data_IF_259319286001
#
_entry.id   IF_259319286001
#
_cell.length_a   1.000
_cell.length_b   1.000
_cell.length_c   1.000
_cell.angle_alpha   90.00
_cell.angle_beta   90.00
_cell.angle_gamma   90.00
#
_symmetry.space_group_name_H-M   'P 1'
#
loop_
_entity.id
_entity.type
_entity.pdbx_description
1 polymer ?
#
# COMPACT_ATOMS: atom_id res chain seq x y z
N UNK A 1 -3.30 -19.46 38.41
CA UNK A 1 -2.08 -19.67 38.05
C UNK A 1 -2.06 -19.42 36.70
N UNK A 2 -3.10 -19.35 36.24
CA UNK A 2 -2.57 -19.45 33.97
C UNK A 2 -2.58 -17.79 34.25
N UNK A 3 -3.20 -16.63 34.82
CA UNK A 3 -2.76 -15.18 34.06
C UNK A 3 -1.73 -15.12 34.47
N UNK A 4 -0.98 -15.17 35.35
CA UNK A 4 0.73 -15.01 35.45
C UNK A 4 1.67 -15.26 34.52
N UNK A 5 1.36 -16.05 33.70
CA UNK A 5 2.19 -16.83 32.70
C UNK A 5 1.70 -16.05 31.41
N UNK A 6 0.65 -15.77 31.21
CA UNK A 6 0.09 -14.84 30.07
C UNK A 6 0.48 -13.80 30.02
N UNK A 7 0.49 -13.03 31.32
CA UNK A 7 1.17 -11.60 31.45
C UNK A 7 2.71 -11.80 31.44
N UNK A 8 3.70 -12.73 31.79
CA UNK A 8 4.90 -12.97 31.48
C UNK A 8 5.28 -13.11 30.18
N UNK A 9 4.24 -14.04 29.09
CA UNK A 9 4.81 -13.60 27.54
C UNK A 9 4.30 -12.71 27.29
N UNK A 10 3.29 -11.86 27.57
CA UNK A 10 2.99 -10.54 26.76
C UNK A 10 4.25 -9.17 27.16
N UNK A 11 4.85 -9.52 28.37
CA UNK A 11 6.27 -8.85 28.53
C UNK A 11 7.20 -9.18 27.88
N UNK A 12 7.13 -10.83 27.59
CA UNK A 12 8.22 -10.76 27.03
C UNK A 12 8.80 -10.83 25.24
N UNK A 13 6.59 -11.09 24.43
CA UNK A 13 7.17 -10.35 23.20
C UNK A 13 7.17 -9.23 22.82
N UNK A 14 6.96 -8.18 24.30
CA UNK A 14 7.05 -6.72 24.00
C UNK A 14 8.23 -6.24 24.21
N UNK A 15 9.12 -6.88 25.69
CA UNK A 15 10.50 -7.14 24.81
C UNK A 15 11.15 -7.08 23.80
N UNK A 16 10.93 -8.27 23.36
CA UNK A 16 11.83 -8.57 21.87
C UNK A 16 11.30 -7.88 20.62
N UNK A 17 10.07 -7.27 20.57
CA UNK A 17 9.47 -5.83 19.83
C UNK A 17 9.96 -4.76 20.19
N UNK A 18 10.80 -4.62 21.33
CA UNK A 18 11.54 -3.43 21.33
C UNK A 18 12.84 -3.73 20.57
N UNK A 19 13.33 -4.80 20.13
CA UNK A 19 14.72 -5.16 19.37
C UNK A 19 14.27 -5.13 18.00
N UNK A 20 12.76 -5.27 17.55
CA UNK A 20 12.76 -5.14 15.96
C UNK A 20 13.23 -3.35 15.84
N UNK A 21 13.95 -3.04 14.87
CA UNK A 21 13.94 -1.81 14.65
C UNK A 21 13.09 -1.24 13.90
N UNK A 22 12.08 -0.53 14.36
CA UNK A 22 10.76 -0.23 13.74
C UNK A 22 11.24 1.24 13.24
N UNK A 23 11.13 1.61 11.79
CA UNK A 23 11.21 2.48 10.68
C UNK A 23 10.62 3.84 11.80
N UNK A 24 11.38 4.97 11.61
CA UNK A 24 11.32 6.23 12.56
C UNK A 24 9.99 6.96 11.44
N UNK A 25 8.99 7.56 12.10
CA UNK A 25 7.87 8.27 11.50
C UNK A 25 8.23 9.11 10.22
N UNK A 26 8.99 9.15 9.77
CA UNK A 26 9.48 9.96 9.03
C UNK A 26 9.62 8.73 7.63
N UNK A 27 10.31 7.63 8.04
CA UNK A 27 10.35 6.79 6.93
C UNK A 27 9.03 6.27 6.61
N UNK A 28 8.44 5.94 7.63
CA UNK A 28 6.76 5.49 7.28
C UNK A 28 6.34 6.96 5.94
N UNK A 29 6.16 7.87 6.47
CA UNK A 29 5.82 9.41 5.32
C UNK A 29 6.63 9.32 4.23
N UNK A 30 7.74 8.74 4.32
CA UNK A 30 8.51 9.07 2.85
C UNK A 30 7.62 7.79 2.04
N UNK A 31 8.13 6.55 2.88
CA UNK A 31 7.49 5.42 2.10
C UNK A 31 6.19 5.71 1.21
N UNK A 32 5.04 6.34 1.94
CA UNK A 32 3.70 6.61 1.69
C UNK A 32 3.25 7.72 0.76
N UNK A 33 4.54 8.55 0.67
CA UNK A 33 4.53 9.43 -0.72
C UNK A 33 5.23 8.79 -1.66
N UNK A 34 6.02 8.22 -1.78
CA UNK A 34 6.68 7.34 -3.06
C UNK A 34 5.15 6.41 -3.53
N UNK A 35 4.55 5.83 -2.32
CA UNK A 35 3.37 5.21 -3.23
C UNK A 35 2.10 5.75 -3.84
N UNK A 36 2.28 6.91 -2.71
CA UNK A 36 1.04 7.63 -3.41
C UNK A 36 1.55 8.54 -5.33
N UNK A 37 2.32 8.80 -4.96
CA UNK A 37 2.92 9.22 -6.53
C UNK A 37 3.25 8.63 -7.64
N UNK A 38 3.84 6.94 -6.98
CA UNK A 38 3.55 6.23 -8.45
C UNK A 38 2.21 5.42 -8.55
N UNK A 39 0.94 5.50 -7.41
CA UNK A 39 0.03 5.03 -7.74
C UNK A 39 -1.25 6.21 -8.89
N UNK A 40 -0.37 7.26 -8.28
CA UNK A 40 -0.78 8.70 -9.15
C UNK A 40 -0.35 8.45 -10.60
N UNK A 41 0.69 8.01 -11.01
CA UNK A 41 1.29 7.88 -12.31
C UNK A 41 0.71 6.93 -13.42
N UNK A 42 -0.11 6.01 -12.30
CA UNK A 42 0.17 4.33 -13.14
C UNK A 42 -2.00 5.10 -13.15
N UNK A 43 -2.49 5.48 -12.52
CA UNK A 43 -3.84 6.20 -12.72
C UNK A 43 -3.90 7.34 -13.84
N UNK A 44 -3.33 7.79 -14.14
CA UNK A 44 -3.06 8.77 -15.60
C UNK A 44 -2.97 7.87 -16.95
N UNK A 45 -1.81 6.94 -16.63
CA UNK A 45 -1.26 5.95 -17.55
C UNK A 45 -2.84 4.95 -18.21
N UNK A 46 -3.16 4.58 -16.97
CA UNK A 46 -4.78 3.41 -17.36
C UNK A 46 -5.55 4.36 -17.88
N UNK A 47 -5.96 6.05 -17.24
CA UNK A 47 -7.16 6.83 -17.85
C UNK A 47 -6.80 7.26 -19.36
N UNK A 48 -5.47 7.06 -19.41
CA UNK A 48 -5.09 7.27 -20.72
C UNK A 48 -4.78 6.56 -21.85
N UNK A 49 -5.26 5.09 -21.65
CA UNK A 49 -5.28 3.84 -22.35
C UNK A 49 -6.88 3.51 -22.13
N UNK A 50 -7.15 3.73 -20.99
CA UNK A 50 -8.82 3.19 -21.20
C UNK A 50 -9.34 4.55 -21.83
N UNK A 51 -9.04 5.23 -21.78
CA UNK A 51 -9.86 6.84 -23.18
C UNK A 51 -9.63 6.29 -25.07
N UNK A 52 -8.65 5.98 -24.75
CA UNK A 52 -7.67 5.59 -26.22
C UNK A 52 -8.50 3.89 -26.77
N UNK A 53 -8.27 3.26 -25.81
CA UNK A 53 -9.28 2.22 -26.48
C UNK A 53 -10.69 2.68 -26.93
N UNK A 54 -11.37 2.97 -25.70
CA UNK A 54 -12.69 3.40 -25.58
C UNK A 54 -13.17 4.15 -27.10
N UNK A 55 -11.99 5.05 -27.28
CA UNK A 55 -12.08 5.43 -28.43
C UNK A 55 -12.32 4.51 -30.16
N UNK A 56 -11.17 3.90 -29.40
CA UNK A 56 -10.88 3.10 -30.53
C UNK A 56 -11.90 1.41 -30.90
N UNK A 57 -12.93 1.53 -29.91
CA UNK A 57 -13.25 0.43 -29.90
C UNK A 57 -14.96 0.88 -30.49
N UNK A 58 -15.31 2.47 -29.95
CA UNK A 58 -16.35 3.32 -30.86
C UNK A 58 -16.46 3.06 -31.85
N UNK A 59 -15.07 3.76 -32.24
CA UNK A 59 -14.54 3.88 -33.66
C UNK A 59 -14.88 2.54 -35.07
N UNK A 60 -14.33 1.37 -34.33
CA UNK A 60 -14.18 0.25 -34.92
C UNK A 60 -15.85 -0.56 -34.90
N UNK A 61 -16.53 -0.41 -33.65
CA UNK A 61 -17.69 -1.18 -33.57
C UNK A 61 -19.36 -0.29 -34.37
N UNK A 62 -19.07 0.73 -34.20
CA UNK A 62 -20.01 1.72 -35.03
C UNK A 62 -19.93 2.24 -36.25
N UNK A 63 -18.91 1.74 -36.99
CA UNK A 63 -18.76 2.03 -38.19
C UNK A 63 -18.79 0.91 -39.32
N UNK A 64 -19.20 -0.36 -38.62
CA UNK A 64 -19.54 -1.83 -39.41
C UNK A 64 -21.39 -1.52 -40.00
#
# INVERSE_FOLDING_TARGET
MMINKIRTFFKSVYAELKYVSWPSKDDIKEGTTVVILMSAIVAIFLALVDSGFGYLIRTLLLKS
#
